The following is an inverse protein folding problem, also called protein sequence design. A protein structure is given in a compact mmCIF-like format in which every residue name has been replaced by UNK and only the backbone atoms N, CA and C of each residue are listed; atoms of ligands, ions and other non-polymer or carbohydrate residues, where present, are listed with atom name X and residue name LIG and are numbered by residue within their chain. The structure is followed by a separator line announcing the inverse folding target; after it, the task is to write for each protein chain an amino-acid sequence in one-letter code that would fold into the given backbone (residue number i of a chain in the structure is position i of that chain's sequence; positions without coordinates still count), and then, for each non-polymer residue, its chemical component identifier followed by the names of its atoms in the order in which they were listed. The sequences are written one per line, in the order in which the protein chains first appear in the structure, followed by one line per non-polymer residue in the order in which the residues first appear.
data_IF_724254457673
#
_entry.id   IF_724254457673
#
_cell.length_a   1.000
_cell.length_b   1.000
_cell.length_c   1.000
_cell.angle_alpha   90.00
_cell.angle_beta   90.00
_cell.angle_gamma   90.00
#
_symmetry.space_group_name_H-M   'P 1'
#
loop_
_entity.id
_entity.type
_entity.pdbx_description
1 polymer ?
#
# COMPACT_ATOMS: atom_id res chain seq x y z
N UNK A 1 -0.41 -7.46 12.80
CA UNK A 1 -1.45 -7.23 11.46
C UNK A 1 -2.36 -8.29 11.10
N UNK A 2 -3.38 -8.62 11.87
CA UNK A 2 -3.68 -10.35 10.86
C UNK A 2 -4.66 -10.14 10.22
N UNK A 3 -5.08 -9.08 9.98
CA UNK A 3 -6.16 -8.85 9.01
C UNK A 3 -5.62 -7.96 7.30
N UNK A 4 -4.26 -8.05 7.50
CA UNK A 4 -3.68 -7.30 6.02
C UNK A 4 -3.91 -8.73 4.98
N UNK A 5 -3.95 -10.52 5.46
CA UNK A 5 -3.71 -11.34 4.56
C UNK A 5 -5.04 -10.92 3.43
N UNK A 6 -5.97 -10.22 3.84
CA UNK A 6 -7.03 -9.65 2.90
C UNK A 6 -6.68 -9.55 1.59
N UNK A 7 -5.61 -8.43 2.32
CA UNK A 7 -5.27 -7.62 0.49
C UNK A 7 -4.26 -8.86 -0.03
N UNK A 8 -4.12 -9.80 -0.06
CA UNK A 8 -2.63 -10.55 -0.68
C UNK A 8 -3.64 -11.47 -1.68
N UNK A 9 -4.97 -12.27 -1.26
CA UNK A 9 -5.63 -12.19 -2.21
C UNK A 9 -6.73 -11.54 -3.39
N UNK A 10 -6.38 -10.50 -2.86
CA UNK A 10 -7.34 -9.47 -3.63
C UNK A 10 -6.05 -8.76 -4.90
N UNK A 11 -4.89 -8.50 -4.40
CA UNK A 11 -4.09 -8.23 -5.42
C UNK A 11 -3.71 -9.07 -6.14
N UNK A 12 -3.46 -10.51 -6.27
CA UNK A 12 -3.10 -11.68 -6.65
C UNK A 12 -3.96 -11.69 -7.58
N UNK A 13 -5.26 -11.77 -7.80
CA UNK A 13 -6.79 -11.51 -8.64
C UNK A 13 -6.58 -10.05 -9.21
N UNK A 14 -5.57 -9.12 -9.06
CA UNK A 14 -5.83 -7.54 -9.45
C UNK A 14 -5.79 -7.99 -10.97
N UNK A 15 -4.81 -8.49 -11.15
CA UNK A 15 -4.75 -8.29 -13.08
C UNK A 15 -5.34 -9.20 -13.88
N UNK A 16 -6.25 -10.29 -13.23
CA UNK A 16 -7.31 -10.94 -13.78
C UNK A 16 -8.43 -9.92 -13.60
N UNK A 17 -8.74 -8.96 -12.60
CA UNK A 17 -9.73 -8.46 -12.87
C UNK A 17 -9.80 -7.40 -13.48
N UNK A 18 -8.78 -7.01 -13.82
CA UNK A 18 -8.39 -5.82 -14.86
C UNK A 18 -8.85 -6.33 -16.23
N UNK A 19 -8.48 -7.79 -17.00
CA UNK A 19 -8.76 -8.20 -17.84
C UNK A 19 -9.79 -8.47 -18.14
N UNK A 20 -10.50 -9.22 -17.70
CA UNK A 20 -12.34 -9.35 -17.54
C UNK A 20 -13.12 -8.17 -17.36
N UNK A 21 -12.79 -6.99 -16.78
CA UNK A 21 -13.65 -5.89 -16.98
C UNK A 21 -13.29 -4.93 -18.26
N UNK A 22 -11.88 -5.32 -19.13
CA UNK A 22 -11.42 -4.77 -20.10
C UNK A 22 -12.31 -5.60 -21.48
N UNK A 23 -12.48 -6.98 -21.18
CA UNK A 23 -13.06 -7.61 -22.08
C UNK A 23 -14.42 -7.75 -21.77
N UNK A 24 -15.40 -7.31 -20.61
CA UNK A 24 -16.63 -6.68 -20.57
C UNK A 24 -17.06 -5.66 -21.01
N UNK A 25 -16.18 -4.13 -21.23
CA UNK A 25 -16.10 -3.33 -21.75
C UNK A 25 -15.72 -3.50 -23.61
N UNK A 26 -14.99 -4.37 -23.77
CA UNK A 26 -14.98 -4.77 -25.17
C UNK A 26 -16.75 -5.60 -25.37
N UNK A 27 -16.92 -6.20 -25.17
CA UNK A 27 -17.73 -7.14 -25.27
C UNK A 27 -18.93 -6.49 -25.09
N UNK A 28 -19.33 -5.39 -24.62
CA UNK A 28 -20.78 -4.55 -23.89
C UNK A 28 -20.85 -3.22 -24.08
N UNK A 29 -21.12 -2.70 -25.14
CA UNK A 29 -20.87 -0.96 -25.03
C UNK A 29 -22.05 -0.11 -24.58
N UNK A 30 -23.06 -1.06 -24.06
CA UNK A 30 -23.91 -0.38 -22.88
C UNK A 30 -23.09 -0.35 -21.53
N UNK A 31 -22.64 -1.51 -20.94
CA UNK A 31 -21.75 -1.58 -19.68
C UNK A 31 -20.80 -0.29 -19.89
N UNK A 32 -19.99 -0.05 -21.08
CA UNK A 32 -18.62 0.53 -21.26
C UNK A 32 -19.47 2.54 -20.76
N UNK A 33 -20.34 2.61 -21.32
CA UNK A 33 -21.50 3.83 -21.12
C UNK A 33 -21.20 4.06 -19.84
N UNK A 34 -22.14 3.28 -19.06
CA UNK A 34 -22.95 3.43 -17.97
C UNK A 34 -21.84 3.15 -17.34
N UNK A 35 -20.63 2.72 -17.33
CA UNK A 35 -19.63 2.87 -16.40
C UNK A 35 -18.81 4.17 -16.06
N UNK A 36 -18.95 5.36 -18.34
CA UNK A 36 -18.88 6.33 -18.16
C UNK A 36 -19.71 7.51 -17.20
N UNK A 37 -20.62 7.04 -17.62
CA UNK A 37 -21.63 7.69 -16.85
C UNK A 37 -21.02 7.98 -15.38
N UNK A 38 -21.06 6.83 -14.68
CA UNK A 38 -20.55 6.52 -13.27
C UNK A 38 -19.76 7.28 -13.11
N UNK A 39 -18.72 7.93 -13.68
CA UNK A 39 -17.36 8.67 -13.70
C UNK A 39 -17.37 10.04 -13.75
N UNK A 40 -18.31 10.29 -14.54
CA UNK A 40 -18.97 11.98 -14.77
C UNK A 40 -19.71 12.00 -13.84
N UNK A 41 -20.40 11.17 -12.26
CA UNK A 41 -20.91 11.37 -11.36
C UNK A 41 -19.99 12.03 -10.04
N UNK A 42 -20.07 13.28 -9.72
CA UNK A 42 -19.46 13.91 -8.69
C UNK A 42 -19.60 13.02 -7.07
N UNK A 43 -19.91 11.97 -7.30
CA UNK A 43 -19.87 11.16 -6.22
C UNK A 43 -18.53 10.23 -6.38
N UNK A 44 -18.55 10.18 -7.60
CA UNK A 44 -17.10 9.16 -8.07
C UNK A 44 -15.52 9.68 -8.17
N UNK A 45 -15.66 10.98 -8.08
CA UNK A 45 -14.46 11.55 -7.80
C UNK A 45 -13.98 11.97 -9.33
N UNK A 46 -14.65 11.13 -10.19
CA UNK A 46 -14.02 11.18 -11.50
C UNK A 46 -12.63 10.33 -12.02
N UNK A 47 -12.86 9.05 -10.78
CA UNK A 47 -12.11 7.76 -10.90
C UNK A 47 -13.00 6.72 -11.95
N UNK A 48 -12.14 6.10 -12.58
CA UNK A 48 -12.35 5.18 -13.20
C UNK A 48 -12.41 3.67 -12.71
N UNK A 49 -13.84 2.87 -12.97
CA UNK A 49 -13.53 1.70 -12.30
C UNK A 49 -12.14 0.81 -12.08
N UNK A 50 -11.41 1.23 -13.06
CA UNK A 50 -10.52 0.52 -13.06
C UNK A 50 -9.12 0.62 -12.28
N UNK A 51 -8.94 2.51 -12.21
CA UNK A 51 -8.29 2.94 -11.16
C UNK A 51 -8.32 2.67 -9.59
N UNK A 52 -10.14 3.08 -9.12
CA UNK A 52 -10.40 1.94 -8.13
C UNK A 52 -10.10 0.39 -7.92
N UNK A 53 -9.97 -0.61 -8.77
CA UNK A 53 -9.27 -1.72 -8.55
C UNK A 53 -7.91 -1.63 -8.50
N UNK A 54 -7.17 -0.45 -8.58
CA UNK A 54 -5.55 -0.76 -8.24
C UNK A 54 -5.49 -0.14 -6.70
N UNK A 55 -6.55 0.62 -6.09
CA UNK A 55 -6.04 1.03 -5.05
C UNK A 55 -5.57 0.13 -3.89
N UNK A 56 -6.50 -0.79 -3.71
CA UNK A 56 -5.61 -1.69 -2.75
C UNK A 56 -4.24 -2.42 -2.71
N UNK A 57 -3.56 -2.08 -4.22
CA UNK A 57 -1.91 -2.07 -3.84
C UNK A 57 -1.82 -1.16 -3.70
N UNK A 58 -2.47 0.14 -4.35
CA UNK A 58 -1.48 1.43 -4.01
C UNK A 58 -1.59 1.72 -2.17
N UNK A 59 -2.36 0.88 -1.83
CA UNK A 59 -2.33 1.35 -0.07
C UNK A 59 -1.28 0.83 0.77
N UNK A 60 -1.32 -1.23 0.15
CA UNK A 60 -0.40 -1.65 0.45
C UNK A 60 1.37 -1.22 0.45
N UNK A 61 1.37 -0.36 -0.31
CA UNK A 61 2.83 -0.17 -1.12
C UNK A 61 2.87 1.13 -0.30
N UNK A 62 2.13 2.00 0.13
CA UNK A 62 2.19 3.19 0.52
C UNK A 62 2.66 2.90 2.56
N UNK A 63 2.06 2.21 3.08
CA UNK A 63 2.19 1.36 4.24
C UNK A 63 4.10 1.37 4.64
N UNK A 64 4.86 1.31 4.00
CA UNK A 64 5.68 1.14 4.57
C UNK A 64 6.39 2.40 4.54
N UNK A 65 6.19 3.17 3.36
CA UNK A 65 6.45 4.47 3.39
C UNK A 65 6.18 5.05 4.31
N UNK A 66 4.81 5.55 4.34
CA UNK A 66 4.58 6.56 5.89
C UNK A 66 5.08 5.98 6.94
N UNK A 67 5.05 3.96 7.90
CA UNK A 67 5.73 3.98 8.46
C UNK A 67 6.93 4.60 8.92
N UNK A 68 7.78 4.30 7.99
CA UNK A 68 9.05 4.91 7.39
C UNK A 68 9.43 6.16 8.36
N UNK A 69 8.70 7.31 7.45
CA UNK A 69 8.47 8.91 8.07
C UNK A 69 8.11 8.83 9.46
N UNK A 70 7.30 7.93 9.91
CA UNK A 70 7.21 8.31 11.51
C UNK A 70 8.16 7.63 11.82
N UNK A 71 8.52 6.73 12.24
CA UNK A 71 9.67 6.15 12.46
C UNK A 71 10.93 7.41 12.57
N UNK A 72 11.02 7.95 11.54
CA UNK A 72 12.64 9.05 11.65
C UNK A 72 11.89 10.27 12.48
N UNK A 73 10.71 10.59 12.66
CA UNK A 73 10.31 11.57 13.18
C UNK A 73 10.24 11.22 14.78
N UNK A 74 10.16 10.32 14.81
CA UNK A 74 10.13 9.13 16.37
C UNK A 74 11.44 9.32 16.80
N UNK A 75 12.71 9.03 15.86
CA UNK A 75 14.05 8.72 16.13
C UNK A 75 14.17 10.46 16.58
N UNK A 76 15.57 10.12 18.20
CA UNK A 76 16.08 11.18 18.83
C UNK A 76 16.45 11.82 18.16
N UNK A 77 16.89 13.65 18.35
CA UNK A 77 17.47 14.43 17.29
C UNK A 77 19.06 14.09 16.99
N UNK A 78 19.54 13.41 15.83
CA UNK A 78 20.97 13.54 15.48
C UNK A 78 21.78 14.35 16.11
N UNK A 79 22.97 13.88 17.46
CA UNK A 79 23.65 15.32 17.58
C UNK A 79 24.03 15.94 16.55
N UNK A 80 23.76 17.16 15.79
CA UNK A 80 24.30 18.37 14.81
C UNK A 80 26.00 18.49 15.64
N UNK A 81 27.20 18.59 15.31
CA UNK A 81 28.06 18.98 15.70
C UNK A 81 27.82 20.94 15.87
N UNK A 82 27.02 21.61 15.61
CA UNK A 82 27.52 22.74 15.11
C UNK A 82 26.27 23.62 15.69
N UNK A 83 25.28 23.12 16.93
CA UNK A 83 24.48 24.11 17.74
C UNK A 83 25.13 24.47 18.89
N UNK A 84 25.15 25.25 20.09
CA UNK A 84 24.88 25.36 21.33
C UNK A 84 23.48 25.52 21.50
N UNK A 85 22.99 24.64 21.72
CA UNK A 85 21.24 24.36 22.15
C UNK A 85 21.81 23.50 23.68
N UNK A 86 21.53 24.05 24.69
CA UNK A 86 21.13 23.36 26.10
C UNK A 86 21.15 22.49 26.00
N UNK A 87 21.53 21.61 27.01
CA UNK A 87 21.26 19.93 27.20
C UNK A 87 19.53 20.32 27.80
N UNK A 88 18.56 19.74 26.47
CA UNK A 88 17.68 18.90 26.91
C UNK A 88 18.30 17.53 27.12
N UNK A 89 17.91 17.33 28.13
CA UNK A 89 18.08 15.99 29.13
C UNK A 89 16.82 15.25 28.58
N UNK A 90 17.80 14.62 27.28
CA UNK A 90 16.79 13.22 26.64
C UNK A 90 17.33 12.49 27.12
N UNK A 91 16.70 12.23 28.82
CA UNK A 91 16.29 11.07 29.42
C UNK A 91 15.08 9.98 28.33
N UNK A 92 15.22 9.42 27.01
CA UNK A 92 14.36 8.96 26.75
C UNK A 92 13.63 7.89 27.24
N UNK A 93 12.50 8.60 28.17
CA UNK A 93 11.65 7.96 28.95
C UNK A 93 11.47 6.16 28.27
N UNK A 94 11.44 5.12 29.40
CA UNK A 94 10.79 3.91 29.39
C UNK A 94 10.14 3.69 27.87
N UNK A 95 8.72 4.46 27.87
CA UNK A 95 7.82 4.37 26.70
C UNK A 95 7.87 4.94 25.53
N UNK A 96 9.32 5.88 25.53
CA UNK A 96 9.52 6.28 23.85
C UNK A 96 10.63 5.25 23.31
N UNK A 97 11.16 4.04 24.32
CA UNK A 97 11.78 3.25 23.63
C UNK A 97 10.38 1.89 23.11
N UNK A 98 9.92 1.89 23.81
CA UNK A 98 8.49 1.06 23.53
C UNK A 98 7.89 1.16 22.66
N UNK A 99 7.58 2.27 22.02
CA UNK A 99 7.13 3.31 21.39
C UNK A 99 7.76 2.67 19.60
N UNK A 100 8.79 3.31 20.00
CA UNK A 100 9.66 3.20 18.88
C UNK A 100 9.86 1.66 18.50
N UNK A 101 10.04 0.62 18.99
CA UNK A 101 10.00 -0.27 18.79
C UNK A 101 8.89 -1.05 18.22
N UNK A 102 7.66 -0.49 18.39
CA UNK A 102 6.23 -0.97 18.29
C UNK A 102 6.11 -0.70 16.89
N UNK A 103 6.37 0.87 16.42
CA UNK A 103 6.75 1.46 15.30
C UNK A 103 7.51 0.05 14.34
N UNK A 104 8.94 0.10 14.65
CA UNK A 104 9.57 -0.47 14.07
C UNK A 104 9.16 -1.83 13.47
N UNK A 105 8.82 -2.91 14.91
CA UNK A 105 7.96 -4.04 14.68
C UNK A 105 6.72 -3.49 13.53
N UNK A 106 6.08 -2.70 13.80
CA UNK A 106 5.01 -2.39 12.48
C UNK A 106 5.40 -2.17 10.57
N UNK A 107 6.15 -1.51 10.70
CA UNK A 107 7.33 -1.31 9.47
C UNK A 107 8.12 -2.32 9.21
N UNK A 108 9.02 -3.73 10.02
CA UNK A 108 8.80 -4.87 9.48
C UNK A 108 8.19 -6.12 8.72
N UNK A 109 6.43 -5.85 9.26
CA UNK A 109 5.19 -6.60 9.35
C UNK A 109 4.65 -5.75 8.10
N UNK A 110 4.68 -4.46 7.76
CA UNK A 110 3.89 -4.07 6.34
C UNK A 110 4.90 -4.57 4.83
N UNK A 111 6.19 -4.48 5.64
CA UNK A 111 7.22 -4.87 4.31
C UNK A 111 7.23 -6.36 3.95
N UNK A 112 7.40 -7.36 4.96
CA UNK A 112 6.94 -8.43 4.70
C UNK A 112 5.71 -8.87 3.90
N UNK A 113 4.79 -8.22 4.47
CA UNK A 113 3.46 -8.28 3.77
C UNK A 113 3.16 -8.09 2.57
N UNK A 114 4.22 -6.86 2.28
CA UNK A 114 4.11 -6.33 0.65
C UNK A 114 5.26 -7.17 0.15
N UNK A 115 6.27 -7.31 0.61
CA UNK A 115 6.90 -8.79 -0.42
C UNK A 115 6.28 -10.12 -0.34
N UNK A 116 5.91 -10.35 0.06
CA UNK A 116 4.80 -11.96 0.33
C UNK A 116 3.86 -11.53 -1.03
N UNK A 117 2.95 -10.65 -1.17
CA UNK A 117 2.06 -10.12 -2.22
C UNK A 117 2.42 -9.86 -3.18
N UNK A 118 3.59 -9.12 -3.43
CA UNK A 118 4.80 -8.85 -4.58
C UNK A 118 4.95 -10.19 -5.29
N UNK A 119 5.90 -11.03 -4.70
CA UNK A 119 5.97 -12.07 -5.07
C UNK A 119 5.10 -13.26 -5.11
N UNK A 120 4.09 -13.65 -4.69
CA UNK A 120 2.74 -13.97 -5.02
C UNK A 120 2.12 -13.61 -6.37
N UNK A 121 2.15 -12.28 -6.32
CA UNK A 121 1.73 -11.78 -7.60
C UNK A 121 2.56 -11.96 -9.20
N UNK A 122 3.72 -12.43 -8.75
CA UNK A 122 5.15 -12.57 -9.74
C UNK A 122 4.80 -14.06 -9.97
N UNK A 123 5.02 -14.78 -9.26
CA UNK A 123 4.76 -16.46 -9.33
C UNK A 123 3.37 -16.58 -10.41
N UNK A 124 2.56 -16.70 -10.05
CA UNK A 124 0.98 -16.20 -10.99
C UNK A 124 1.48 -15.98 -11.91
N UNK A 125 1.60 -14.05 -12.14
CA UNK A 125 1.94 -14.05 -14.03
C UNK A 125 2.88 -15.00 -14.21
N UNK A 126 3.78 -15.36 -14.05
CA UNK A 126 4.89 -16.35 -14.34
C UNK A 126 4.37 -17.53 -14.78
N UNK A 127 3.41 -18.19 -14.10
CA UNK A 127 2.45 -19.09 -14.64
C UNK A 127 1.40 -19.15 -15.44
N UNK A 128 1.03 -18.09 -15.04
CA UNK A 128 -0.20 -17.14 -16.72
C UNK A 128 0.89 -17.27 -17.90
N UNK A 129 1.88 -17.08 -18.27
CA UNK A 129 2.99 -17.30 -19.22
C UNK A 129 3.55 -18.43 -19.83
N UNK A 130 3.80 -19.41 -19.12
CA UNK A 130 3.92 -20.93 -19.05
C UNK A 130 2.72 -21.68 -19.53
N UNK A 131 1.72 -21.97 -19.25
CA UNK A 131 0.43 -22.16 -19.76
C UNK A 131 0.06 -21.32 -21.36
N UNK A 132 0.68 -20.10 -21.93
CA UNK A 132 -0.09 -19.54 -22.89
C UNK A 132 1.16 -20.35 -24.27
#
# INVERSE_FOLDING_TARGET
MPHMRVYLNYCVNQANAGKVLQSLRDANPELSARLQCLREDSSARNLDLSSCLLVPMQRLTRYPLLIRQILQYTDPPTPTPDLFVAPRLTLSLPTEHAERESIANSLACAERILEEVNETVRDREGRERLVR
#
